data_IF_968737323400
#
_entry.id   IF_968737323400
#
_cell.length_a   1.000
_cell.length_b   1.000
_cell.length_c   1.000
_cell.angle_alpha   90.00
_cell.angle_beta   90.00
_cell.angle_gamma   90.00
#
_symmetry.space_group_name_H-M   'P 1'
#
loop_
_entity.id
_entity.type
_entity.pdbx_description
1 polymer ?
#
# COMPACT_ATOMS: atom_id res chain seq x y z
N UNK A 1 -22.19 14.84 -14.52
CA UNK A 1 -21.92 16.17 -15.21
C UNK A 1 -23.61 16.23 -16.02
N UNK A 2 -24.13 15.83 -16.84
CA UNK A 2 -24.85 15.71 -17.67
C UNK A 2 -26.15 15.78 -17.43
N UNK A 3 -26.61 14.79 -16.33
CA UNK A 3 -27.59 14.66 -15.81
C UNK A 3 -27.95 15.33 -14.85
N UNK A 4 -27.05 15.98 -13.81
CA UNK A 4 -26.45 16.60 -12.50
C UNK A 4 -26.32 17.79 -12.70
N UNK A 5 -26.29 18.28 -13.71
CA UNK A 5 -25.93 19.72 -14.17
C UNK A 5 -24.98 20.41 -13.63
N UNK A 6 -23.80 19.56 -12.65
CA UNK A 6 -22.84 19.98 -11.77
C UNK A 6 -21.57 19.78 -12.42
N UNK A 7 -20.03 20.85 -12.48
CA UNK A 7 -18.78 20.21 -12.64
C UNK A 7 -18.76 19.09 -12.37
N UNK A 8 -17.37 18.91 -12.90
CA UNK A 8 -16.64 17.54 -12.07
C UNK A 8 -16.39 17.85 -11.13
N UNK A 9 -15.84 18.78 -11.03
CA UNK A 9 -14.91 18.98 -9.66
C UNK A 9 -15.96 18.85 -8.40
N UNK A 10 -17.28 19.46 -8.48
CA UNK A 10 -18.18 19.33 -7.80
C UNK A 10 -18.86 17.66 -7.45
N UNK A 11 -19.08 17.11 -8.22
CA UNK A 11 -19.05 15.60 -8.12
C UNK A 11 -18.33 15.13 -7.47
N UNK A 12 -16.69 15.21 -7.69
CA UNK A 12 -15.47 14.69 -7.09
C UNK A 12 -15.38 14.88 -5.55
N UNK A 13 -16.22 16.19 -5.55
CA UNK A 13 -15.90 16.12 -3.70
C UNK A 13 -16.86 15.59 -2.82
N UNK A 14 -17.38 15.16 -3.27
CA UNK A 14 -18.35 13.56 -2.72
C UNK A 14 -17.80 12.72 -1.44
N UNK A 15 -16.10 12.44 -1.85
CA UNK A 15 -15.01 11.76 -0.69
C UNK A 15 -13.98 12.72 -0.75
N UNK A 16 -13.13 12.04 1.05
CA UNK A 16 -12.00 12.89 1.01
C UNK A 16 -10.77 12.03 0.15
N UNK A 17 -10.00 12.59 -0.02
CA UNK A 17 -9.13 11.76 -0.39
C UNK A 17 -7.63 11.57 0.42
N UNK A 18 -7.45 10.91 0.58
CA UNK A 18 -6.38 10.17 2.20
C UNK A 18 -5.03 10.93 1.21
N UNK A 19 -3.91 11.14 1.59
CA UNK A 19 -2.71 10.83 1.10
C UNK A 19 -2.72 9.21 0.74
N UNK A 20 -1.66 8.59 -0.24
CA UNK A 20 -1.15 7.64 -0.45
C UNK A 20 0.43 7.45 -0.71
N UNK A 21 1.28 6.31 -0.38
CA UNK A 21 2.34 6.19 -0.71
C UNK A 21 2.73 4.45 -1.62
N UNK A 22 3.03 4.69 -2.49
CA UNK A 22 3.61 3.23 -3.65
C UNK A 22 4.68 3.53 -3.52
N UNK A 23 5.27 2.24 -2.91
CA UNK A 23 6.74 1.77 -3.12
C UNK A 23 7.18 0.37 -3.80
N UNK A 24 8.35 0.43 -4.05
CA UNK A 24 8.06 -1.10 -5.11
C UNK A 24 9.57 -1.48 -4.11
N UNK A 25 9.38 -2.81 -4.31
CA UNK A 25 10.62 -3.73 -3.92
C UNK A 25 11.48 -4.69 -5.58
N UNK A 26 12.27 -4.93 -5.78
CA UNK A 26 12.50 -5.10 -6.37
C UNK A 26 12.71 -6.79 -6.29
N UNK A 27 12.03 -7.71 -6.89
CA UNK A 27 11.87 -9.01 -6.49
C UNK A 27 11.34 -10.13 -7.64
N UNK A 28 12.38 -11.37 -7.92
CA UNK A 28 12.06 -11.87 -9.26
C UNK A 28 11.22 -13.00 -8.66
N UNK A 29 11.20 -14.25 -9.12
CA UNK A 29 10.37 -15.06 -9.04
C UNK A 29 10.68 -16.25 -7.91
N UNK A 30 11.88 -15.89 -7.61
CA UNK A 30 12.14 -16.95 -6.45
C UNK A 30 12.14 -15.90 -5.15
N UNK A 31 12.28 -14.53 -5.07
CA UNK A 31 11.79 -13.90 -4.19
C UNK A 31 10.38 -13.58 -3.65
N UNK A 32 9.62 -13.40 -5.10
CA UNK A 32 8.01 -13.52 -4.98
C UNK A 32 7.55 -14.56 -3.97
N UNK A 33 7.96 -15.53 -4.10
CA UNK A 33 7.57 -16.59 -3.87
C UNK A 33 8.12 -16.94 -1.76
N UNK A 34 9.28 -16.62 -2.09
CA UNK A 34 9.90 -16.84 -0.56
C UNK A 34 8.47 -15.60 0.17
N UNK A 35 8.37 -14.04 -0.76
CA UNK A 35 7.29 -13.11 0.05
C UNK A 35 6.11 -14.15 0.27
N UNK A 36 5.32 -14.96 -0.78
CA UNK A 36 4.52 -16.06 -0.59
C UNK A 36 4.40 -16.94 0.57
N UNK A 37 5.31 -17.24 0.58
CA UNK A 37 5.67 -18.19 2.05
C UNK A 37 5.89 -17.64 3.44
N UNK A 38 6.53 -16.55 3.64
CA UNK A 38 6.81 -15.89 4.52
C UNK A 38 5.56 -14.93 5.62
N UNK A 39 4.79 -16.31 5.90
CA UNK A 39 3.70 -16.01 7.39
C UNK A 39 4.12 -15.00 8.25
N UNK A 40 5.09 -15.12 8.88
CA UNK A 40 5.63 -13.80 9.71
C UNK A 40 5.73 -12.76 9.28
N UNK A 41 6.29 -12.70 8.04
CA UNK A 41 6.50 -11.96 7.09
C UNK A 41 4.65 -10.83 7.59
N UNK A 42 3.86 -11.69 6.77
CA UNK A 42 2.53 -11.39 6.39
C UNK A 42 1.78 -10.59 7.89
N UNK A 43 2.05 -11.49 8.23
CA UNK A 43 1.44 -11.26 9.78
C UNK A 43 2.19 -9.47 10.52
N UNK A 44 3.16 -9.60 10.81
CA UNK A 44 3.54 -8.16 10.72
C UNK A 44 3.47 -7.05 9.82
N UNK A 45 3.00 -7.30 8.32
CA UNK A 45 2.18 -6.68 7.79
C UNK A 45 0.59 -6.39 7.92
N UNK A 46 0.04 -6.97 8.38
CA UNK A 46 -1.45 -7.47 8.81
C UNK A 46 -1.33 -6.34 10.41
N UNK A 47 -0.65 -6.83 11.47
CA UNK A 47 -0.42 -6.12 12.85
C UNK A 47 -0.12 -4.06 12.49
N UNK A 48 0.41 -4.08 11.38
CA UNK A 48 0.65 -2.52 10.97
C UNK A 48 -0.64 -1.82 10.51
N UNK A 49 -1.47 -2.85 9.85
CA UNK A 49 -2.58 -2.56 8.81
C UNK A 49 -3.58 -1.98 10.21
N UNK A 50 -3.85 -2.94 10.83
CA UNK A 50 -5.24 -2.89 12.13
C UNK A 50 -4.63 -1.98 13.14
N UNK A 51 -3.29 -1.35 13.35
CA UNK A 51 -2.46 -0.44 13.81
C UNK A 51 -3.18 1.44 13.49
N UNK A 52 -3.51 1.01 11.66
CA UNK A 52 -4.15 2.43 11.41
C UNK A 52 -5.10 2.62 11.38
N UNK A 53 -6.13 1.23 11.53
CA UNK A 53 -7.31 0.90 11.55
C UNK A 53 -8.88 1.44 10.66
N UNK A 54 -9.29 2.72 11.13
CA UNK A 54 -10.44 3.15 9.98
C UNK A 54 -9.57 4.11 9.54
N UNK A 55 -8.91 4.57 9.69
CA UNK A 55 -7.97 6.08 9.33
C UNK A 55 -6.82 5.72 8.00
N UNK A 56 -6.43 4.56 7.52
CA UNK A 56 -5.54 3.99 6.58
C UNK A 56 -5.49 2.72 6.66
N UNK A 57 -4.69 2.21 5.09
CA UNK A 57 -4.72 0.54 4.96
C UNK A 57 -3.33 0.60 4.22
N UNK A 58 -2.93 -0.89 4.54
CA UNK A 58 -1.59 -1.13 3.67
C UNK A 58 -1.89 -2.27 3.13
N UNK A 59 -1.33 -2.41 1.42
CA UNK A 59 -1.27 -3.17 0.74
C UNK A 59 -0.18 -3.69 0.10
N UNK A 60 -0.11 -5.01 0.43
CA UNK A 60 1.14 -5.25 0.06
C UNK A 60 1.04 -6.33 -0.77
N UNK A 61 1.67 -6.52 -2.54
CA UNK A 61 1.33 -7.65 -2.95
C UNK A 61 2.31 -7.68 -4.37
N UNK A 62 2.59 -9.13 -4.97
CA UNK A 62 3.65 -9.05 -6.16
C UNK A 62 2.96 -9.03 -7.36
N UNK A 63 4.27 -8.52 -8.07
CA UNK A 63 3.35 -7.83 -9.47
C UNK A 63 3.91 -8.76 -10.57
N UNK A 64 2.21 -8.97 -11.28
CA UNK A 64 2.42 -10.37 -11.28
C UNK A 64 2.17 -10.17 -13.59
N UNK A 65 3.13 -8.57 -14.04
CA UNK A 65 4.14 -8.58 -14.74
C UNK A 65 5.21 -8.18 -15.01
N UNK A 66 5.62 -7.56 -13.58
CA UNK A 66 6.99 -7.42 -13.61
C UNK A 66 7.72 -8.06 -12.64
N UNK A 67 8.90 -7.80 -12.46
CA UNK A 67 9.83 -8.45 -11.35
C UNK A 67 9.56 -7.16 -9.49
N UNK A 68 8.62 -7.14 -9.51
CA UNK A 68 8.43 -6.44 -8.19
C UNK A 68 7.35 -6.33 -7.72
N UNK A 69 7.61 -6.77 -5.99
CA UNK A 69 6.71 -6.46 -4.90
C UNK A 69 6.37 -4.60 -4.80
N UNK A 70 4.92 -4.64 -4.99
CA UNK A 70 4.42 -3.35 -4.44
C UNK A 70 3.82 -3.01 -3.07
N UNK A 71 4.49 -2.29 -2.63
CA UNK A 71 3.72 -1.81 -1.10
C UNK A 71 2.99 -0.58 -1.59
N UNK A 72 1.95 -0.52 -0.94
CA UNK A 72 1.02 0.68 -0.80
C UNK A 72 0.50 0.90 0.46
N UNK A 73 0.71 2.14 0.87
CA UNK A 73 0.17 2.63 2.48
C UNK A 73 -1.02 3.97 2.10
N UNK A 74 -1.81 4.28 2.79
CA UNK A 74 -2.92 4.81 2.78
C UNK A 74 -3.13 5.39 3.95
N UNK A 75 -3.10 6.71 4.28
CA UNK A 75 -3.37 7.64 5.91
C UNK A 75 -3.92 8.59 5.79
N UNK A 76 -4.28 9.41 6.76
CA UNK A 76 -4.18 10.93 6.83
C UNK A 76 -3.13 11.06 7.23
N UNK A 77 -1.94 11.12 7.75
CA UNK A 77 -1.15 11.63 8.18
C UNK A 77 0.18 10.97 6.74
N UNK A 78 0.42 12.00 6.02
CA UNK A 78 1.65 11.66 4.57
C UNK A 78 2.99 11.35 5.39
N UNK A 79 3.25 12.12 6.60
CA UNK A 79 4.87 11.64 6.63
C UNK A 79 4.68 9.68 7.61
N UNK A 80 3.79 9.95 8.41
CA UNK A 80 3.47 8.58 8.81
C UNK A 80 3.39 7.69 8.22
N UNK A 81 2.60 7.50 7.29
CA UNK A 81 2.67 6.19 5.86
C UNK A 81 3.74 6.40 5.02
N UNK A 82 4.55 7.58 5.11
CA UNK A 82 5.59 7.46 4.04
C UNK A 82 6.81 6.73 5.22
N UNK A 83 6.48 6.72 6.44
CA UNK A 83 7.76 5.72 6.90
C UNK A 83 7.46 4.52 7.25
N UNK A 84 6.09 4.48 7.46
CA UNK A 84 5.62 2.69 7.11
C UNK A 84 5.80 2.38 5.92
N UNK A 85 5.74 3.13 5.22
CA UNK A 85 5.98 1.98 3.76
C UNK A 85 7.28 1.93 3.50
N UNK A 86 8.22 2.48 3.96
CA UNK A 86 9.73 2.34 4.07
C UNK A 86 9.78 1.10 4.61
N UNK A 87 9.44 1.51 5.79
CA UNK A 87 9.64 0.09 6.85
C UNK A 87 9.00 -0.83 6.08
N UNK A 88 8.04 -1.15 5.86
CA UNK A 88 7.98 -2.64 4.84
C UNK A 88 8.46 -2.53 3.92
N UNK A 89 9.30 -1.91 3.07
CA UNK A 89 9.82 -2.34 2.35
C UNK A 89 11.13 -2.54 2.77
N UNK A 90 11.86 -2.16 3.70
CA UNK A 90 13.13 -2.50 4.67
C UNK A 90 12.85 -4.06 5.11
N UNK A 91 11.82 -4.42 5.47
CA UNK A 91 11.51 -5.60 6.42
C UNK A 91 11.31 -6.59 4.59
N UNK A 92 10.58 -6.30 3.36
CA UNK A 92 10.68 -7.40 2.70
C UNK A 92 11.66 -7.61 2.22
N UNK A 93 12.95 -6.74 2.02
CA UNK A 93 13.89 -6.80 1.29
C UNK A 93 15.20 -7.23 2.10
N UNK A 94 15.05 -7.71 3.56
CA UNK A 94 15.53 -8.43 4.53
C UNK A 94 15.25 -10.18 4.54
N UNK A 95 14.13 -10.38 3.89
CA UNK A 95 13.55 -11.42 3.83
C UNK A 95 13.66 -12.40 2.77
N UNK A 96 13.97 -11.25 0.78
CA UNK A 96 13.51 -12.01 0.05
C UNK A 96 15.36 -12.14 -0.71
#
# INVERSE_FOLDING_TARGET
>A
MKRTGKSLSELASIMERFPQVLLSVQADAVAKDKFNQDEDLKQMIVDKDDALGKDGRILVRPSGTEPIIRVMVEGKDHQEITNIAKEIVSLIESRI
#
